data_IF_857413614512
#
_entry.id   IF_857413614512
#
_cell.length_a   1.000
_cell.length_b   1.000
_cell.length_c   1.000
_cell.angle_alpha   90.00
_cell.angle_beta   90.00
_cell.angle_gamma   90.00
#
_symmetry.space_group_name_H-M   'P 1'
#
loop_
_entity.id
_entity.type
_entity.pdbx_description
1 polymer ?
#
# COMPACT_ATOMS: atom_id res chain seq x y z
N UNK A 1 11.47 19.57 -1.83
CA UNK A 1 10.19 19.29 -0.15
C UNK A 1 10.25 18.21 -0.38
N UNK A 2 10.20 17.06 1.01
CA UNK A 2 10.25 16.00 1.19
C UNK A 2 8.82 15.35 1.49
N UNK A 3 8.54 14.63 1.17
CA UNK A 3 7.15 14.18 1.58
C UNK A 3 6.67 13.58 3.13
N UNK A 4 5.93 14.45 3.82
CA UNK A 4 5.64 13.76 4.94
C UNK A 4 4.64 11.68 4.44
N UNK A 5 4.18 12.18 3.69
CA UNK A 5 3.33 10.65 3.17
C UNK A 5 3.32 9.82 1.76
N UNK A 6 3.68 8.94 1.68
CA UNK A 6 3.42 7.91 0.45
C UNK A 6 2.62 7.24 0.38
N UNK A 7 1.46 7.68 -0.74
CA UNK A 7 0.15 6.78 -0.76
C UNK A 7 0.70 5.96 -1.90
N UNK A 8 0.22 4.71 -1.51
CA UNK A 8 0.02 3.44 -2.38
C UNK A 8 -1.35 2.95 -2.44
N UNK A 9 -1.44 2.85 -3.24
CA UNK A 9 -2.71 2.66 -4.22
C UNK A 9 -2.57 0.68 -4.61
N UNK A 10 -4.00 0.72 -4.23
CA UNK A 10 -4.35 -0.63 -4.49
C UNK A 10 -4.21 -1.37 -6.24
N UNK A 11 -4.38 -2.77 -6.23
CA UNK A 11 -4.09 -2.71 -7.50
C UNK A 11 -4.02 -4.55 -7.67
N UNK A 12 -3.89 -5.03 -8.85
CA UNK A 12 -3.90 -6.32 -9.14
C UNK A 12 -3.58 -7.36 -8.30
N UNK A 13 -4.00 -8.25 -7.83
CA UNK A 13 -3.72 -9.05 -6.23
C UNK A 13 -3.83 -10.93 -7.36
N UNK A 14 -3.27 -11.71 -6.96
CA UNK A 14 -3.19 -13.10 -7.13
C UNK A 14 -2.45 -13.86 -6.09
N UNK A 15 -3.66 -14.82 -5.60
CA UNK A 15 -3.36 -15.49 -4.59
C UNK A 15 -2.45 -15.29 -3.04
N UNK A 16 -2.78 -13.59 -2.86
CA UNK A 16 -2.27 -13.16 -1.63
C UNK A 16 -1.06 -12.26 -2.04
N UNK A 17 -1.13 -12.39 -3.10
CA UNK A 17 0.29 -12.10 -3.43
C UNK A 17 0.17 -10.67 -4.79
N UNK A 18 0.98 -9.54 -4.47
CA UNK A 18 0.93 -8.55 -5.54
C UNK A 18 0.64 -9.17 -6.84
N UNK A 19 0.27 -8.57 -7.65
CA UNK A 19 0.55 -9.41 -9.24
C UNK A 19 1.88 -7.76 -9.85
N UNK A 20 2.26 -7.90 -10.84
CA UNK A 20 3.28 -7.49 -11.71
C UNK A 20 3.02 -5.73 -11.54
N UNK A 21 1.98 -4.85 -11.74
CA UNK A 21 2.09 -3.68 -11.92
C UNK A 21 1.94 -3.20 -10.00
N UNK A 22 1.30 -4.16 -8.80
CA UNK A 22 1.44 -3.13 -7.65
C UNK A 22 2.77 -3.60 -7.28
N UNK A 23 3.01 -4.65 -7.28
CA UNK A 23 4.50 -5.41 -6.90
C UNK A 23 5.78 -4.38 -7.59
N UNK A 24 5.61 -3.51 -8.76
CA UNK A 24 6.14 -2.36 -8.89
C UNK A 24 5.92 -1.26 -8.41
N UNK A 25 4.78 -0.73 -7.97
CA UNK A 25 4.26 0.10 -7.43
C UNK A 25 5.27 -0.03 -5.71
N UNK A 26 5.00 -1.04 -5.62
CA UNK A 26 5.61 -1.38 -4.10
C UNK A 26 7.06 -1.08 -3.87
N UNK A 27 7.42 -1.60 -5.11
CA UNK A 27 9.34 -1.27 -4.90
C UNK A 27 9.50 0.28 -4.98
N UNK A 28 8.67 0.81 -5.51
CA UNK A 28 9.33 2.39 -6.17
C UNK A 28 8.70 2.73 -4.98
N UNK A 29 7.34 2.48 -4.12
CA UNK A 29 7.52 3.36 -2.70
C UNK A 29 8.13 2.71 -1.56
N UNK A 30 9.03 1.91 -1.71
CA UNK A 30 9.91 1.35 -0.71
C UNK A 30 11.32 2.16 -1.39
N UNK A 31 11.72 2.43 -2.20
CA UNK A 31 12.82 3.15 -2.33
C UNK A 31 12.82 4.23 -2.11
N UNK A 32 11.16 5.23 -2.26
CA UNK A 32 11.29 6.23 -2.06
C UNK A 32 11.29 6.71 -0.03
N UNK A 33 10.88 5.40 0.69
CA UNK A 33 10.87 5.33 1.97
C UNK A 33 11.76 5.42 2.66
N UNK A 34 13.03 4.63 2.00
CA UNK A 34 14.23 4.88 1.98
C UNK A 34 15.01 5.99 2.12
N UNK A 35 14.74 7.34 0.87
CA UNK A 35 15.27 8.21 0.52
C UNK A 35 14.63 9.23 1.41
N UNK A 36 13.38 9.04 2.15
CA UNK A 36 12.78 10.17 2.93
C UNK A 36 12.55 9.12 4.27
N UNK A 37 13.33 8.90 5.49
CA UNK A 37 13.09 8.19 6.58
C UNK A 37 12.25 8.95 7.11
N UNK A 38 11.64 10.04 7.27
CA UNK A 38 10.44 10.45 8.34
C UNK A 38 9.04 10.52 7.51
N UNK A 39 9.32 10.17 6.25
CA UNK A 39 8.09 9.62 5.46
C UNK A 39 7.32 8.79 5.84
N UNK A 40 5.70 8.72 5.96
CA UNK A 40 5.10 7.07 6.56
C UNK A 40 4.43 6.59 4.66
N UNK A 41 4.13 5.29 4.67
CA UNK A 41 3.29 4.89 4.21
C UNK A 41 1.82 4.51 4.63
N UNK A 42 0.62 5.02 3.37
CA UNK A 42 -0.35 4.73 2.97
C UNK A 42 -0.41 3.52 2.62
N UNK A 43 -1.24 2.90 2.72
CA UNK A 43 -1.46 1.64 2.29
C UNK A 43 -3.15 1.58 1.83
N UNK A 44 -3.40 1.43 0.26
CA UNK A 44 -4.82 2.50 0.68
C UNK A 44 -5.47 0.62 -0.45
N UNK A 45 -6.78 0.07 -0.51
CA UNK A 45 -6.93 -0.97 -1.02
C UNK A 45 -7.44 -1.79 0.00
N UNK A 46 -9.12 -2.11 -0.35
CA UNK A 46 -9.64 -3.22 0.36
C UNK A 46 -9.61 -4.64 -0.71
N UNK A 47 -10.68 -5.36 -0.44
CA UNK A 47 -10.73 -6.78 -0.78
C UNK A 47 -11.46 -6.27 -1.96
N UNK A 48 -10.98 -6.57 -3.29
CA UNK A 48 -11.95 -6.94 -4.66
C UNK A 48 -12.32 -7.98 -4.74
N UNK A 49 -12.63 -9.56 -4.51
CA UNK A 49 -13.78 -10.82 -4.83
C UNK A 49 -13.52 -11.16 -3.72
N UNK A 50 -14.82 -11.96 -3.09
CA UNK A 50 -14.80 -12.71 -2.36
C UNK A 50 -13.73 -13.98 -1.99
N UNK A 51 -12.85 -14.18 -2.97
CA UNK A 51 -11.84 -15.29 -3.11
C UNK A 51 -10.67 -14.76 -2.43
N UNK A 52 -10.61 -13.55 -2.23
CA UNK A 52 -9.26 -12.63 -1.46
C UNK A 52 -9.14 -12.66 -0.31
N UNK A 53 -8.69 -13.53 0.40
CA UNK A 53 -8.52 -13.38 2.49
C UNK A 53 -7.99 -12.04 2.87
N UNK A 54 -7.28 -11.13 2.14
CA UNK A 54 -6.44 -10.54 2.61
C UNK A 54 -6.75 -9.21 2.30
N UNK A 55 -6.93 -7.91 2.18
CA UNK A 55 -7.30 -6.42 1.51
C UNK A 55 -5.83 -6.06 0.73
N UNK A 56 -5.75 -5.36 0.05
CA UNK A 56 -5.47 -4.74 -1.31
C UNK A 56 -3.80 -4.61 -0.41
N UNK A 57 -4.52 -3.33 0.70
CA UNK A 57 -3.65 -2.96 1.11
C UNK A 57 -2.78 -3.23 2.27
N UNK A 58 -3.26 -5.13 2.77
CA UNK A 58 -2.48 -5.81 3.85
C UNK A 58 -1.56 -5.90 2.92
N UNK A 59 -1.81 -6.42 1.36
CA UNK A 59 -0.65 -7.28 0.94
C UNK A 59 0.27 -6.09 0.20
N UNK A 60 -0.21 -4.84 0.06
CA UNK A 60 0.92 -3.89 0.55
C UNK A 60 1.86 -3.82 1.62
N UNK A 61 1.23 -4.01 2.71
CA UNK A 61 1.99 -3.55 4.07
C UNK A 61 2.93 -4.70 4.19
N UNK A 62 2.39 -6.02 3.85
CA UNK A 62 3.28 -7.59 3.78
C UNK A 62 4.49 -7.38 2.71
N UNK A 63 4.20 -6.84 1.75
CA UNK A 63 5.48 -6.81 0.55
C UNK A 63 6.34 -5.80 1.18
N UNK A 64 5.79 -4.45 1.78
CA UNK A 64 6.79 -3.59 2.53
C UNK A 64 8.04 -4.05 3.26
N UNK A 65 7.30 -4.87 4.41
CA UNK A 65 8.07 -5.56 5.30
C UNK A 65 8.88 -6.19 4.83
N UNK A 66 8.33 -7.28 4.07
CA UNK A 66 9.32 -7.82 3.13
C UNK A 66 10.75 -7.43 2.30
N UNK A 67 10.53 -6.15 2.10
CA UNK A 67 11.53 -5.56 1.59
C UNK A 67 12.04 -4.50 2.66
N UNK A 68 12.11 -4.84 4.05
CA UNK A 68 12.66 -3.91 4.80
C UNK A 68 12.49 -2.92 5.37
N UNK A 69 11.29 -2.57 5.26
CA UNK A 69 10.61 -0.64 5.58
C UNK A 69 9.88 -1.52 6.79
N UNK A 70 10.15 -0.39 7.77
CA UNK A 70 9.65 -0.46 9.10
C UNK A 70 8.21 -0.76 9.52
N UNK A 71 7.84 -1.52 10.21
CA UNK A 71 6.00 -1.82 10.20
C UNK A 71 5.87 -0.49 11.34
N UNK A 72 6.63 0.31 12.05
CA UNK A 72 5.59 1.37 12.26
C UNK A 72 5.67 2.61 11.47
N UNK A 73 6.08 2.62 10.45
CA UNK A 73 5.91 3.57 8.85
C UNK A 73 4.58 3.48 7.88
N UNK A 74 4.10 2.46 8.58
CA UNK A 74 2.91 1.64 7.70
C UNK A 74 1.95 1.87 8.24
N UNK A 75 1.10 2.86 7.75
CA UNK A 75 -0.57 3.28 7.67
C UNK A 75 -1.05 2.37 6.92
N UNK A 76 -2.39 1.48 7.14
CA UNK A 76 -3.19 0.77 6.34
C UNK A 76 -4.90 1.27 6.45
N UNK A 77 -4.89 1.48 4.84
CA UNK A 77 -6.46 1.79 4.87
C UNK A 77 -7.05 0.91 4.08
N UNK A 78 -7.95 -0.14 4.69
CA UNK A 78 -8.13 -1.47 4.00
C UNK A 78 -9.74 -1.43 3.32
N UNK A 79 -10.36 -0.39 3.50
CA UNK A 79 -11.69 0.08 3.00
C UNK A 79 -12.04 0.44 1.65
N UNK A 80 -11.41 1.01 1.31
CA UNK A 80 -11.25 1.69 -0.36
C UNK A 80 -12.12 0.53 -1.40
N UNK A 81 -12.48 0.88 -2.05
CA UNK A 81 -13.07 -0.16 -3.01
C UNK A 81 -13.12 0.65 -4.44
N UNK A 82 -13.27 1.62 -4.43
CA UNK A 82 -12.64 2.36 -5.72
C UNK A 82 -11.51 3.64 -5.69
N UNK A 83 -11.35 4.05 -7.12
CA UNK A 83 -10.00 5.09 -6.76
C UNK A 83 -11.00 6.45 -5.90
N UNK A 84 -12.15 6.74 -6.02
CA UNK A 84 -12.80 7.86 -5.73
C UNK A 84 -12.27 7.82 -4.25
N UNK A 85 -12.73 6.01 -3.52
CA UNK A 85 -12.75 5.83 -1.71
C UNK A 85 -11.10 6.26 -1.36
N UNK A 86 -9.76 5.65 -1.94
CA UNK A 86 -8.72 5.83 -2.18
C UNK A 86 -8.95 7.16 -1.55
N UNK A 87 -8.66 8.06 -2.28
CA UNK A 87 -8.72 9.81 -1.69
C UNK A 87 -9.21 9.94 -0.89
N UNK A 88 -10.45 9.46 -0.89
CA UNK A 88 -11.68 10.10 0.63
C UNK A 88 -11.03 9.37 1.56
N UNK A 89 -10.91 8.19 1.65
CA UNK A 89 -10.58 7.64 2.82
C UNK A 89 -9.01 8.19 4.25
N UNK A 90 -8.27 7.66 2.70
CA UNK A 90 -6.56 8.59 2.49
C UNK A 90 -6.55 10.12 3.67
N UNK A 91 -7.52 10.45 3.07
CA UNK A 91 -7.62 11.89 3.91
C UNK A 91 -7.82 11.74 4.96
N UNK A 92 -8.61 11.00 5.57
CA UNK A 92 -9.05 10.95 7.39
C UNK A 92 -8.04 10.15 8.07
#
# INVERSE_FOLDING_TARGET
MQPDYILILGGPVRDGKPGQILYERIKKAAELLRENPDAKAVCSGGIKSDRQKLSEAQIIKNTLLGLGIDGERILLEPKAKTTVENFKFTKE
#
